data_IF_633062527028
#
_entry.id   IF_633062527028
#
_cell.length_a   1.000
_cell.length_b   1.000
_cell.length_c   1.000
_cell.angle_alpha   90.00
_cell.angle_beta   90.00
_cell.angle_gamma   90.00
#
_symmetry.space_group_name_H-M   'P 1'
#
loop_
_entity.id
_entity.type
_entity.pdbx_description
1 polymer ?
#
# COMPACT_ATOMS: atom_id res chain seq x y z
N UNK A 1 14.69 -6.01 15.33
CA UNK A 1 12.94 -5.67 14.63
C UNK A 1 12.75 -4.82 15.36
N UNK A 2 12.04 -3.55 15.34
CA UNK A 2 11.85 -2.13 15.88
C UNK A 2 10.80 -2.37 16.20
N UNK A 3 10.35 -2.57 17.94
CA UNK A 3 9.12 -2.11 18.48
C UNK A 3 8.07 -1.04 18.19
N UNK A 4 7.10 -1.01 19.07
CA UNK A 4 6.00 0.04 18.75
C UNK A 4 6.81 1.47 19.30
N UNK A 5 7.36 1.05 20.13
CA UNK A 5 7.98 2.20 21.25
C UNK A 5 8.94 2.75 20.48
N UNK A 6 9.97 2.50 19.71
CA UNK A 6 10.76 2.36 18.79
C UNK A 6 10.44 3.03 17.59
N UNK A 7 9.38 2.42 17.17
CA UNK A 7 8.62 3.14 15.53
C UNK A 7 8.25 4.68 16.07
N UNK A 8 7.61 4.81 17.32
CA UNK A 8 6.82 5.80 17.42
C UNK A 8 8.10 6.86 18.01
N UNK A 9 9.56 6.36 18.45
CA UNK A 9 10.01 7.48 18.62
C UNK A 9 10.48 8.09 17.29
N UNK A 10 11.02 6.95 16.55
CA UNK A 10 11.02 7.50 14.94
C UNK A 10 10.27 8.69 14.38
N UNK A 11 8.99 8.19 14.76
CA UNK A 11 7.67 9.54 13.82
C UNK A 11 7.82 10.70 14.77
N UNK A 12 8.18 10.36 15.76
CA UNK A 12 8.07 11.83 16.79
C UNK A 12 9.50 12.61 16.46
N UNK A 13 10.75 12.24 15.95
CA UNK A 13 12.00 12.63 15.54
C UNK A 13 11.84 12.74 14.35
N UNK A 14 11.09 12.36 13.16
CA UNK A 14 10.76 12.46 12.03
C UNK A 14 10.14 14.26 11.69
N UNK A 15 8.96 14.79 12.74
CA UNK A 15 8.57 15.63 12.67
C UNK A 15 9.02 16.86 13.34
N UNK A 16 10.29 16.87 14.49
CA UNK A 16 11.27 17.73 14.54
C UNK A 16 12.21 16.80 15.85
N UNK A 17 12.69 17.83 15.92
CA UNK A 17 13.61 17.28 17.18
C UNK A 17 12.57 17.58 18.51
N UNK A 18 13.28 16.78 19.15
CA UNK A 18 12.66 16.36 20.85
C UNK A 18 14.06 16.00 22.10
N UNK A 19 13.50 16.80 22.73
CA UNK A 19 14.23 16.28 23.99
C UNK A 19 13.71 14.79 24.54
N UNK A 20 14.99 14.15 25.57
CA UNK A 20 14.81 12.69 25.98
C UNK A 20 13.55 12.70 27.02
N UNK A 21 13.27 13.96 27.63
CA UNK A 21 12.22 14.18 28.50
C UNK A 21 10.94 13.85 28.15
N UNK A 22 10.80 14.88 26.79
CA UNK A 22 9.70 14.96 25.57
C UNK A 22 9.30 13.27 25.46
N UNK A 23 10.41 12.72 24.86
CA UNK A 23 10.31 11.19 24.16
C UNK A 23 9.64 10.10 25.41
N UNK A 24 10.77 10.74 26.14
CA UNK A 24 10.11 9.82 28.00
C UNK A 24 8.62 9.75 27.90
N UNK A 25 7.74 10.86 28.47
CA UNK A 25 6.81 11.12 28.46
C UNK A 25 5.77 11.25 27.09
N UNK A 26 6.14 10.96 26.02
CA UNK A 26 4.94 10.42 25.22
C UNK A 26 5.19 9.22 24.81
N UNK A 27 5.82 8.50 25.67
CA UNK A 27 6.38 6.94 24.99
C UNK A 27 6.13 6.22 26.41
N UNK A 28 5.83 6.81 27.54
CA UNK A 28 5.64 6.10 29.00
C UNK A 28 6.60 5.07 29.34
N UNK A 29 8.42 5.49 28.99
CA UNK A 29 9.32 5.35 30.11
C UNK A 29 10.03 6.19 30.38
N UNK A 30 11.09 5.61 31.15
CA UNK A 30 12.31 6.63 31.63
C UNK A 30 12.89 7.58 30.28
N UNK A 31 13.61 8.44 30.74
CA UNK A 31 14.62 8.83 29.92
C UNK A 31 15.97 7.56 29.63
N UNK A 32 16.52 6.78 30.38
CA UNK A 32 17.29 6.08 30.03
C UNK A 32 17.44 5.23 29.15
N UNK A 33 15.96 4.32 29.19
CA UNK A 33 15.60 3.98 28.04
C UNK A 33 15.23 4.39 26.76
N UNK A 34 14.46 5.38 26.95
CA UNK A 34 14.63 6.64 25.63
C UNK A 34 16.40 6.54 25.02
N UNK A 35 17.30 6.89 25.67
CA UNK A 35 18.42 6.70 25.48
C UNK A 35 19.33 5.24 24.39
N UNK A 36 18.98 4.50 25.19
CA UNK A 36 18.65 2.52 24.98
C UNK A 36 18.11 2.37 23.75
N UNK A 37 17.21 2.65 23.09
CA UNK A 37 15.84 2.81 22.22
C UNK A 37 16.85 3.75 21.01
N UNK A 38 17.13 4.85 21.63
CA UNK A 38 18.04 5.49 20.32
C UNK A 38 18.92 4.82 19.98
N UNK A 39 20.31 4.08 20.65
CA UNK A 39 21.48 3.60 20.94
C UNK A 39 21.28 2.26 19.14
N UNK A 40 20.25 1.81 20.20
CA UNK A 40 19.20 0.29 19.16
C UNK A 40 18.58 0.86 18.07
N UNK A 41 18.19 1.99 17.63
CA UNK A 41 17.48 2.55 16.54
C UNK A 41 19.36 3.20 15.26
N UNK A 42 19.52 3.89 16.19
CA UNK A 42 21.20 3.90 15.34
C UNK A 42 21.82 2.71 14.30
N UNK A 43 21.72 1.25 15.71
CA UNK A 43 22.19 0.38 15.03
C UNK A 43 21.22 -0.01 14.09
N UNK A 44 20.39 -0.05 14.58
CA UNK A 44 19.06 -0.89 13.24
C UNK A 44 18.84 -0.09 11.66
N UNK A 45 19.16 1.55 11.73
CA UNK A 45 18.64 2.17 10.91
C UNK A 45 20.23 1.75 9.94
N UNK A 46 21.47 1.44 10.62
CA UNK A 46 22.37 1.59 9.58
C UNK A 46 23.19 1.96 8.42
N UNK A 47 23.08 3.23 8.71
CA UNK A 47 23.50 4.02 8.03
C UNK A 47 22.49 4.60 6.96
N UNK A 48 21.12 4.42 6.97
CA UNK A 48 20.43 4.87 6.40
C UNK A 48 19.99 6.28 7.13
N UNK A 49 19.33 6.04 8.14
CA UNK A 49 19.33 7.55 8.79
C UNK A 49 20.10 7.11 10.11
N UNK A 50 20.37 8.16 10.81
CA UNK A 50 20.67 8.87 11.86
C UNK A 50 19.86 9.85 12.86
N UNK A 51 20.11 8.95 14.53
CA UNK A 51 19.70 10.16 15.08
C UNK A 51 20.59 10.24 16.27
N UNK A 52 21.18 11.46 15.93
CA UNK A 52 21.80 12.23 16.69
C UNK A 52 21.51 13.56 17.39
N UNK A 53 22.12 14.10 18.83
CA UNK A 53 21.89 15.29 19.25
C UNK A 53 22.19 16.47 18.96
N UNK A 54 21.21 17.65 18.72
CA UNK A 54 21.17 18.61 18.31
C UNK A 54 21.08 19.54 19.07
N UNK A 55 22.14 19.53 20.02
CA UNK A 55 22.42 20.73 21.12
C UNK A 55 21.25 20.91 21.92
N UNK A 56 20.53 22.21 22.16
CA UNK A 56 19.57 22.43 22.93
C UNK A 56 18.24 22.01 22.45
N UNK A 57 18.28 21.64 20.86
CA UNK A 57 17.06 21.36 20.58
C UNK A 57 16.24 19.82 20.74
N UNK A 58 17.75 19.50 21.54
CA UNK A 58 17.59 17.60 21.84
C UNK A 58 18.15 16.46 20.92
N UNK A 59 17.02 15.53 20.28
CA UNK A 59 17.47 15.17 19.59
C UNK A 59 16.87 14.67 18.32
N UNK A 60 17.54 14.35 16.95
CA UNK A 60 16.92 14.92 15.58
C UNK A 60 16.93 13.78 14.87
N UNK A 61 16.29 13.41 14.06
CA UNK A 61 16.47 12.36 12.79
C UNK A 61 16.64 12.68 11.57
N UNK A 62 18.60 12.68 11.15
CA UNK A 62 18.55 12.78 9.85
C UNK A 62 18.50 11.49 9.06
N UNK A 63 17.63 11.86 7.72
CA UNK A 63 17.28 10.98 6.40
C UNK A 63 18.35 10.68 5.92
N UNK A 64 19.72 10.15 5.72
CA UNK A 64 20.36 10.11 4.11
C UNK A 64 20.04 9.81 2.94
N UNK A 65 19.18 8.40 2.95
CA UNK A 65 18.19 8.03 1.33
C UNK A 65 17.00 7.35 2.11
N UNK A 66 15.75 8.28 1.61
CA UNK A 66 14.74 8.34 1.82
C UNK A 66 14.28 6.74 2.23
N UNK A 67 14.32 6.01 0.54
CA UNK A 67 13.38 5.20 -0.07
C UNK A 67 14.25 3.82 1.11
N UNK A 68 15.20 4.24 1.47
CA UNK A 68 16.02 2.60 1.87
C UNK A 68 15.65 2.93 3.53
N UNK A 69 15.44 3.93 4.06
CA UNK A 69 15.26 3.97 5.25
C UNK A 69 13.40 3.62 5.56
N UNK A 70 12.43 4.00 4.43
CA UNK A 70 11.43 3.90 4.63
C UNK A 70 11.28 2.24 4.57
N UNK A 71 11.80 1.67 3.11
CA UNK A 71 11.91 0.17 3.04
C UNK A 71 11.98 -0.59 4.50
N UNK A 72 13.12 -0.06 5.03
CA UNK A 72 13.78 -0.28 6.26
C UNK A 72 12.51 -0.47 7.37
N UNK A 73 12.09 0.54 7.80
CA UNK A 73 10.56 1.03 8.47
C UNK A 73 9.40 -0.32 8.31
N UNK A 74 9.40 -0.68 7.20
CA UNK A 74 8.33 -1.43 6.51
C UNK A 74 8.84 -2.59 6.93
N UNK A 75 10.01 -2.82 6.84
CA UNK A 75 10.74 -4.42 6.56
C UNK A 75 10.29 -4.87 8.40
N UNK A 76 9.93 -3.80 9.38
CA UNK A 76 9.93 -3.82 10.77
C UNK A 76 8.16 -4.74 10.95
N UNK A 77 7.31 -4.17 9.64
CA UNK A 77 5.67 -3.97 9.74
C UNK A 77 5.57 -5.68 9.77
N UNK A 78 5.15 -6.40 10.48
CA UNK A 78 4.65 -7.85 10.82
C UNK A 78 3.29 -7.96 10.33
N UNK A 79 2.71 -6.93 9.92
CA UNK A 79 1.26 -6.49 9.60
C UNK A 79 1.12 -7.16 8.11
N UNK A 80 1.66 -6.34 7.37
CA UNK A 80 1.64 -6.67 5.91
C UNK A 80 1.91 -7.96 5.54
N UNK A 81 3.06 -8.74 6.07
CA UNK A 81 2.96 -10.22 6.35
C UNK A 81 1.85 -10.92 6.60
N UNK A 82 1.40 -10.55 7.86
CA UNK A 82 0.19 -10.75 8.54
C UNK A 82 -1.00 -11.17 7.63
N UNK A 83 -1.05 -9.62 6.63
CA UNK A 83 -2.17 -9.56 5.96
C UNK A 83 -2.35 -9.93 4.93
N UNK A 84 -0.90 -10.46 4.34
CA UNK A 84 -0.07 -11.11 3.35
C UNK A 84 -1.00 -12.98 3.02
N UNK A 85 -0.36 -13.36 4.75
CA UNK A 85 -0.89 -14.89 5.10
C UNK A 85 -2.28 -14.93 5.11
N UNK A 86 -3.19 -14.32 5.51
CA UNK A 86 -4.41 -14.06 5.80
C UNK A 86 -5.40 -13.87 4.33
N UNK A 87 -4.80 -13.03 3.30
CA UNK A 87 -4.88 -13.18 2.12
C UNK A 87 -4.91 -14.39 1.08
N UNK A 88 -4.12 -14.92 1.43
CA UNK A 88 -3.10 -16.20 0.83
C UNK A 88 -4.07 -17.53 1.15
N UNK A 89 -4.90 -17.26 2.15
CA UNK A 89 -5.24 -18.61 2.39
C UNK A 89 -7.14 -18.59 2.96
N UNK A 90 -7.85 -19.69 2.92
CA UNK A 90 -9.46 -19.65 2.90
C UNK A 90 -9.31 -19.69 4.54
N UNK A 91 -8.67 -19.89 5.53
CA UNK A 91 -8.91 -19.61 6.52
C UNK A 91 -7.40 -20.13 7.30
N UNK A 92 -7.03 -19.51 8.35
CA UNK A 92 -5.90 -19.33 8.82
C UNK A 92 -5.85 -19.53 10.54
N UNK A 93 -5.80 -20.26 11.28
CA UNK A 93 -5.31 -20.32 12.45
C UNK A 93 -4.77 -19.78 12.94
N UNK A 94 -4.49 -19.08 14.31
CA UNK A 94 -3.35 -18.37 15.41
C UNK A 94 -2.02 -19.46 15.16
N UNK A 95 -1.74 -20.25 15.66
CA UNK A 95 -0.73 -21.37 15.50
C UNK A 95 -0.52 -21.00 14.14
N UNK A 96 -0.66 -21.59 13.02
CA UNK A 96 -0.27 -21.27 11.58
C UNK A 96 0.46 -20.11 11.37
N UNK A 97 -0.34 -18.66 11.67
CA UNK A 97 0.25 -17.43 11.80
C UNK A 97 1.25 -17.45 12.57
N UNK A 98 1.45 -17.48 13.78
CA UNK A 98 2.86 -17.29 14.54
C UNK A 98 3.36 -18.53 13.97
N UNK A 99 3.79 -19.84 13.27
CA UNK A 99 5.09 -20.28 13.24
C UNK A 99 5.04 -19.75 11.72
N UNK A 100 4.33 -19.17 10.98
CA UNK A 100 4.62 -18.89 9.79
C UNK A 100 5.25 -17.51 9.97
N UNK A 101 5.38 -16.84 10.62
CA UNK A 101 5.97 -15.26 11.26
C UNK A 101 7.00 -15.72 11.81
N UNK A 102 7.12 -16.84 12.86
CA UNK A 102 8.11 -17.09 13.45
C UNK A 102 7.76 -15.89 14.60
N UNK A 103 7.00 -15.96 15.47
CA UNK A 103 6.47 -15.26 16.10
C UNK A 103 5.68 -15.93 17.15
N UNK A 104 5.68 -15.46 18.85
CA UNK A 104 4.61 -16.05 19.86
C UNK A 104 2.62 -15.91 19.16
N UNK A 105 1.84 -17.23 19.59
CA UNK A 105 0.69 -17.08 19.20
C UNK A 105 0.43 -16.03 20.08
N UNK A 106 0.52 -15.91 21.37
CA UNK A 106 0.43 -14.74 22.01
C UNK A 106 0.46 -13.28 21.23
N UNK A 107 1.67 -13.05 21.08
CA UNK A 107 1.86 -12.01 19.79
C UNK A 107 0.46 -11.91 19.04
N UNK A 108 0.62 -13.02 17.97
CA UNK A 108 -0.43 -12.91 17.03
C UNK A 108 -2.22 -12.50 17.10
N UNK A 109 -2.01 -12.87 18.70
CA UNK A 109 -3.50 -13.11 19.10
C UNK A 109 -3.66 -11.11 19.61
N UNK A 110 -2.89 -10.99 19.97
CA UNK A 110 -2.50 -9.31 20.38
C UNK A 110 -2.62 -8.76 19.34
N UNK A 111 -2.21 -8.95 18.17
CA UNK A 111 -1.90 -8.80 16.74
C UNK A 111 -3.28 -8.33 15.69
N UNK A 112 -3.92 -9.32 15.98
CA UNK A 112 -4.73 -9.46 14.82
C UNK A 112 -6.07 -8.69 15.48
N UNK A 113 -6.63 -7.92 16.38
CA UNK A 113 -7.44 -6.77 16.84
C UNK A 113 -7.22 -5.46 16.22
N UNK A 114 -5.33 -5.07 16.26
CA UNK A 114 -5.06 -4.00 15.52
C UNK A 114 -4.95 -4.23 14.30
N UNK A 115 -5.03 -5.01 13.57
CA UNK A 115 -4.52 -5.12 12.25
C UNK A 115 -6.31 -5.00 12.06
N UNK A 116 -6.89 -5.40 12.10
CA UNK A 116 -8.76 -5.46 11.81
C UNK A 116 -8.62 -3.77 11.97
N UNK A 117 -8.71 -3.27 13.29
CA UNK A 117 -8.69 -1.32 13.24
C UNK A 117 -8.07 -0.81 12.32
N UNK A 118 -7.09 -1.25 12.17
CA UNK A 118 -6.28 -0.50 10.76
C UNK A 118 -6.86 -0.51 9.73
N UNK A 119 -6.90 -1.59 9.25
CA UNK A 119 -7.98 -1.81 7.86
C UNK A 119 -9.33 -2.11 7.19
N UNK A 120 -9.86 -1.79 8.54
CA UNK A 120 -11.49 -1.79 8.79
C UNK A 120 -11.94 -0.95 7.74
N UNK A 121 -11.51 0.21 7.46
CA UNK A 121 -12.12 0.55 5.88
C UNK A 121 -11.82 -0.08 4.93
N UNK A 122 -10.41 -0.51 4.67
CA UNK A 122 -10.05 -1.45 3.08
C UNK A 122 -10.75 -2.61 2.97
N UNK A 123 -10.76 -3.84 4.31
CA UNK A 123 -11.15 -4.77 4.07
C UNK A 123 -11.56 -5.26 5.68
N UNK A 124 -12.67 -6.49 5.37
CA UNK A 124 -13.07 -7.04 6.59
C UNK A 124 -12.30 -8.07 6.96
N UNK A 125 -11.68 -8.43 8.30
CA UNK A 125 -11.24 -9.19 8.72
C UNK A 125 -11.62 -10.02 9.67
N UNK A 126 -12.03 -11.01 9.47
CA UNK A 126 -13.35 -12.00 10.44
C UNK A 126 -12.80 -12.67 10.81
N UNK A 127 -13.11 -13.97 11.46
CA UNK A 127 -12.77 -15.04 12.46
C UNK A 127 -13.77 -16.43 12.72
N UNK A 128 -13.50 -17.19 12.07
CA UNK A 128 -14.76 -18.57 12.28
C UNK A 128 -14.07 -19.78 13.48
N UNK A 129 -14.86 -19.60 14.50
CA UNK A 129 -14.27 -20.82 15.11
C UNK A 129 -14.39 -22.30 14.83
N UNK A 130 -13.09 -22.75 15.31
CA UNK A 130 -12.22 -24.02 14.37
C UNK A 130 -11.82 -23.61 13.55
N UNK A 131 -11.75 -23.14 12.29
CA UNK A 131 -11.11 -22.95 11.96
C UNK A 131 -10.28 -21.95 11.58
N UNK A 132 -10.12 -20.82 12.18
CA UNK A 132 -9.40 -19.12 12.60
C UNK A 132 -9.87 -18.30 11.27
N UNK A 133 -8.98 -17.49 11.81
CA UNK A 133 -9.26 -16.15 10.91
C UNK A 133 -8.98 -15.77 9.42
N UNK A 134 -9.86 -14.84 8.54
CA UNK A 134 -9.40 -14.65 7.31
C UNK A 134 -9.78 -13.11 6.78
N UNK A 135 -9.32 -13.12 5.85
CA UNK A 135 -10.52 -11.69 5.20
C UNK A 135 -11.81 -12.15 3.90
N UNK A 136 -12.89 -11.86 4.82
CA UNK A 136 -14.22 -11.67 4.22
C UNK A 136 -14.12 -10.89 2.74
N UNK A 137 -13.47 -10.90 1.95
CA UNK A 137 -13.96 -10.03 0.63
C UNK A 137 -13.63 -11.05 -0.76
N UNK A 138 -14.14 -10.00 -1.75
CA UNK A 138 -14.25 -11.01 -3.10
C UNK A 138 -12.55 -11.36 -3.81
N UNK A 139 -13.23 -12.23 -4.58
CA UNK A 139 -11.77 -12.65 -5.01
C UNK A 139 -10.80 -11.60 -5.75
N UNK A 140 -11.52 -10.54 -6.28
CA UNK A 140 -11.06 -9.15 -7.07
C UNK A 140 -10.16 -8.45 -5.93
N UNK A 141 -10.51 -8.04 -4.94
CA UNK A 141 -10.85 -7.16 -4.12
C UNK A 141 -9.39 -7.68 -3.17
N UNK A 142 -9.19 -9.41 -2.60
CA UNK A 142 -8.09 -10.09 -2.65
C UNK A 142 -6.59 -9.96 -3.40
N UNK A 143 -6.65 -10.25 -4.57
CA UNK A 143 -6.17 -9.82 -5.83
C UNK A 143 -5.16 -8.41 -5.39
N UNK A 144 -6.11 -7.68 -5.74
CA UNK A 144 -5.76 -6.40 -5.94
C UNK A 144 -5.22 -6.14 -4.63
N UNK A 145 -5.20 -6.47 -3.05
CA UNK A 145 -4.93 -6.19 -1.77
C UNK A 145 -4.16 -6.44 -2.01
N UNK A 146 -3.77 -8.19 -2.40
CA UNK A 146 -1.99 -8.79 -2.62
C UNK A 146 -1.38 -8.08 -3.41
N UNK A 147 -1.92 -7.59 -4.19
CA UNK A 147 -0.84 -7.14 -5.66
C UNK A 147 -0.31 -5.52 -4.64
N UNK A 148 -1.02 -4.97 -4.21
CA UNK A 148 -0.33 -3.83 -3.41
C UNK A 148 0.80 -4.09 -2.11
N UNK A 149 0.51 -5.13 -1.74
CA UNK A 149 1.49 -5.57 -0.86
C UNK A 149 2.77 -5.55 -1.63
N UNK A 150 2.79 -6.71 -2.23
CA UNK A 150 3.97 -7.56 -2.80
C UNK A 150 4.29 -6.25 -4.16
N UNK A 151 3.58 -4.76 -3.97
CA UNK A 151 4.26 -3.91 -4.77
C UNK A 151 5.38 -3.40 -3.84
N UNK A 152 5.20 -3.31 -2.36
CA UNK A 152 6.02 -2.38 -1.84
C UNK A 152 6.98 -3.37 -1.27
N UNK A 153 6.80 -5.04 -1.01
CA UNK A 153 7.86 -5.92 -0.97
C UNK A 153 7.83 -6.98 -1.91
N UNK A 154 8.11 -7.17 -3.05
CA UNK A 154 7.69 -8.52 -3.70
C UNK A 154 8.33 -9.73 -3.07
N UNK A 155 9.19 -9.71 -2.22
CA UNK A 155 9.95 -11.23 -1.24
C UNK A 155 8.86 -10.52 -0.12
N UNK A 156 8.02 -9.80 0.27
CA UNK A 156 7.09 -9.97 1.28
C UNK A 156 6.54 -11.53 2.13
N UNK A 157 6.57 -12.23 1.56
CA UNK A 157 6.32 -13.68 1.54
C UNK A 157 7.09 -14.92 0.62
N UNK A 158 7.86 -15.75 0.83
CA UNK A 158 7.94 -16.64 0.02
C UNK A 158 7.27 -17.19 -0.83
N UNK A 159 7.32 -17.09 -2.41
CA UNK A 159 6.21 -17.78 -2.81
C UNK A 159 7.44 -18.84 -4.01
N UNK A 160 6.67 -19.68 -4.09
CA UNK A 160 7.30 -20.71 -4.84
C UNK A 160 7.71 -20.75 -6.12
N UNK A 161 8.81 -20.88 -6.40
CA UNK A 161 9.47 -20.55 -7.63
C UNK A 161 9.93 -19.04 -8.75
N UNK A 162 9.44 -17.94 -7.36
CA UNK A 162 10.06 -16.62 -7.59
C UNK A 162 11.91 -16.92 -7.09
N UNK A 163 12.53 -16.20 -7.97
CA UNK A 163 13.46 -15.43 -8.04
C UNK A 163 13.34 -14.59 -8.29
N UNK A 164 14.63 -13.60 -7.50
CA UNK A 164 15.20 -12.26 -8.32
C UNK A 164 15.20 -12.09 -9.19
N UNK A 165 15.93 -13.23 -10.49
CA UNK A 165 15.76 -13.05 -11.87
C UNK A 165 14.82 -13.14 -12.94
N UNK A 166 13.75 -14.02 -12.03
CA UNK A 166 12.41 -13.98 -12.49
C UNK A 166 11.84 -12.87 -12.45
N UNK A 167 11.82 -12.40 -11.65
CA UNK A 167 11.15 -10.83 -11.00
C UNK A 167 12.07 -10.14 -11.64
N UNK A 168 12.92 -9.62 -12.26
CA UNK A 168 13.91 -8.71 -12.90
C UNK A 168 13.27 -8.59 -14.12
N UNK A 169 13.44 -10.11 -14.93
CA UNK A 169 12.48 -10.46 -16.39
C UNK A 169 10.94 -9.75 -15.85
N UNK A 170 10.15 -9.99 -15.22
CA UNK A 170 8.74 -9.46 -14.99
C UNK A 170 8.91 -8.15 -15.42
N UNK A 171 9.63 -7.27 -14.20
CA UNK A 171 9.61 -5.96 -14.43
C UNK A 171 9.83 -5.59 -15.62
N UNK A 172 10.73 -6.19 -16.41
CA UNK A 172 11.64 -5.92 -17.79
C UNK A 172 10.62 -5.60 -18.94
N UNK A 173 9.99 -6.78 -18.99
CA UNK A 173 8.87 -6.97 -19.59
C UNK A 173 7.70 -6.29 -19.46
N UNK A 174 6.92 -6.02 -18.14
CA UNK A 174 6.01 -5.09 -17.61
C UNK A 174 6.39 -3.52 -17.58
N UNK A 175 7.51 -3.20 -18.05
CA UNK A 175 7.87 -1.62 -18.04
C UNK A 175 7.92 -1.65 -19.87
N UNK A 176 7.83 -2.96 -20.69
CA UNK A 176 8.00 -2.56 -21.54
C UNK A 176 6.76 -2.75 -22.50
N UNK A 177 5.60 -2.49 -22.12
CA UNK A 177 4.54 -3.12 -22.53
C UNK A 177 3.54 -1.76 -23.18
N UNK A 178 2.81 -1.61 -24.02
CA UNK A 178 1.85 -0.69 -24.61
C UNK A 178 0.72 -0.81 -24.93
N UNK A 179 -0.08 -1.86 -23.97
CA UNK A 179 -1.46 -2.44 -24.32
C UNK A 179 -1.87 -1.17 -23.02
N UNK A 180 -1.97 -1.10 -22.22
CA UNK A 180 -2.04 -0.35 -20.87
C UNK A 180 -1.22 0.98 -20.39
N UNK A 181 -1.29 2.00 -20.99
CA UNK A 181 -0.62 3.08 -20.92
C UNK A 181 -0.80 3.27 -19.80
N UNK A 182 -2.04 3.35 -19.07
CA UNK A 182 -2.25 3.94 -17.65
C UNK A 182 -2.02 2.78 -16.65
N UNK A 183 -1.87 1.82 -16.72
CA UNK A 183 -0.67 0.86 -15.75
C UNK A 183 0.79 0.95 -15.66
N UNK A 184 1.13 1.11 -14.41
CA UNK A 184 2.50 1.04 -14.42
C UNK A 184 2.81 -0.10 -14.30
N UNK A 185 4.07 -0.61 -15.20
CA UNK A 185 4.79 -2.19 -15.18
C UNK A 185 4.99 -2.35 -13.48
N UNK A 186 5.48 -2.31 -12.51
CA UNK A 186 5.24 -2.10 -11.46
C UNK A 186 4.12 -2.76 -10.32
N UNK A 187 3.25 -2.04 -10.88
CA UNK A 187 1.94 -2.61 -10.57
C UNK A 187 1.65 -4.05 -11.12
N UNK A 188 1.36 -3.74 -12.42
CA UNK A 188 1.13 -5.17 -13.30
C UNK A 188 2.34 -5.91 -13.30
N UNK A 189 3.36 -5.53 -12.51
CA UNK A 189 4.15 -7.06 -12.22
C UNK A 189 3.32 -7.65 -10.81
N UNK A 190 3.58 -6.80 -9.71
CA UNK A 190 2.70 -6.71 -8.65
C UNK A 190 1.43 -8.09 -8.59
N UNK A 191 0.95 -7.25 -9.77
CA UNK A 191 -0.94 -7.77 -9.70
C UNK A 191 -0.53 -9.69 -10.36
N UNK A 192 0.43 -9.59 -11.46
CA UNK A 192 1.02 -11.20 -11.98
C UNK A 192 1.58 -11.45 -10.68
N UNK A 193 1.78 -11.17 -10.20
CA UNK A 193 2.42 -12.20 -8.60
C UNK A 193 1.28 -12.42 -7.74
N UNK A 194 0.76 -11.51 -7.49
CA UNK A 194 -0.48 -11.82 -6.79
C UNK A 194 -1.81 -12.62 -7.57
N UNK A 195 -1.78 -13.04 -8.85
CA UNK A 195 -2.38 -13.92 -9.43
C UNK A 195 -1.71 -15.19 -9.28
N UNK A 196 -0.42 -15.54 -9.74
CA UNK A 196 0.55 -15.99 -9.23
C UNK A 196 0.49 -16.69 -7.97
N UNK A 197 0.30 -15.62 -6.99
CA UNK A 197 0.20 -16.74 -5.67
C UNK A 197 -1.03 -17.31 -5.13
N UNK A 198 -2.24 -16.66 -5.92
CA UNK A 198 -3.81 -16.76 -5.57
C UNK A 198 -3.99 -18.21 -6.77
N UNK A 199 -3.46 -17.96 -7.77
CA UNK A 199 -3.70 -19.34 -8.48
C UNK A 199 -4.25 -20.39 -8.29
N UNK A 200 -4.34 -21.29 -7.06
CA UNK A 200 -5.14 -21.92 -7.32
C UNK A 200 -6.32 -22.22 -6.17
N UNK A 201 -6.85 -20.90 -5.49
CA UNK A 201 -7.75 -20.37 -5.04
C UNK A 201 -8.50 -19.61 -6.50
N UNK A 202 -8.44 -19.46 -7.28
CA UNK A 202 -9.33 -18.73 -8.07
C UNK A 202 -10.26 -19.68 -8.57
N UNK A 203 -11.68 -19.03 -8.19
CA UNK A 203 -13.09 -19.44 -8.84
C UNK A 203 -13.81 -18.89 -9.71
N UNK A 204 -13.70 -17.38 -9.43
CA UNK A 204 -14.28 -16.76 -10.64
C UNK A 204 -14.48 -16.74 -12.02
N UNK A 205 -15.48 -16.71 -12.73
CA UNK A 205 -15.38 -16.80 -14.24
C UNK A 205 -15.35 -15.97 -14.83
N UNK A 206 -14.23 -15.53 -15.80
CA UNK A 206 -14.03 -14.18 -16.60
C UNK A 206 -14.06 -14.40 -17.68
N UNK A 207 -14.80 -13.40 -18.63
CA UNK A 207 -14.79 -13.82 -20.02
C UNK A 207 -13.65 -14.09 -20.78
N UNK A 208 -13.56 -14.99 -21.93
CA UNK A 208 -12.36 -14.79 -22.69
C UNK A 208 -11.50 -13.69 -23.19
N UNK A 209 -10.11 -13.49 -23.18
CA UNK A 209 -9.17 -12.46 -23.29
C UNK A 209 -9.12 -13.41 -25.43
N UNK A 210 -8.98 -12.22 -26.28
CA UNK A 210 -8.31 -12.59 -27.71
C UNK A 210 -6.72 -12.15 -27.43
N UNK A 211 -6.04 -12.21 -26.42
CA UNK A 211 -5.26 -11.46 -26.55
C UNK A 211 -4.22 -12.64 -25.91
N UNK A 212 -2.89 -12.53 -26.45
CA UNK A 212 -1.60 -13.47 -25.71
C UNK A 212 -0.71 -12.33 -24.79
N UNK A 213 -0.88 -11.19 -24.90
CA UNK A 213 0.55 -10.31 -24.31
C UNK A 213 0.69 -10.80 -22.49
N UNK A 214 -0.04 -10.88 -21.89
CA UNK A 214 -0.39 -11.36 -20.24
C UNK A 214 0.91 -12.56 -20.75
N UNK A 215 0.24 -13.87 -21.66
CA UNK A 215 1.05 -14.61 -21.60
C UNK A 215 2.27 -14.76 -21.84
N UNK A 216 2.28 -14.02 -22.89
CA UNK A 216 3.75 -13.33 -23.31
C UNK A 216 4.77 -13.23 -22.51
N UNK A 217 4.29 -12.02 -21.73
CA UNK A 217 5.02 -11.33 -20.26
C UNK A 217 5.40 -12.69 -19.44
N UNK A 218 4.84 -13.19 -18.88
CA UNK A 218 4.72 -13.83 -17.72
C UNK A 218 6.12 -15.45 -18.48
N UNK A 219 5.55 -16.22 -19.37
CA UNK A 219 6.53 -16.94 -19.89
C UNK A 219 7.71 -16.41 -20.55
N UNK A 220 8.21 -15.34 -20.92
CA UNK A 220 8.83 -14.69 -21.07
C UNK A 220 9.96 -14.09 -19.86
N UNK A 221 9.20 -14.10 -18.68
CA UNK A 221 10.24 -14.13 -17.21
C UNK A 221 10.19 -15.63 -16.41
N UNK A 222 9.83 -16.71 -17.09
CA UNK A 222 10.08 -18.04 -16.85
C UNK A 222 9.28 -17.79 -15.57
N UNK A 223 7.97 -17.87 -15.63
CA UNK A 223 6.68 -18.22 -14.53
C UNK A 223 5.64 -18.72 -15.57
N UNK A 224 5.13 -19.35 -14.92
CA UNK A 224 3.67 -19.95 -15.37
C UNK A 224 2.49 -19.99 -14.85
N UNK A 225 1.43 -19.56 -15.66
CA UNK A 225 -0.03 -19.36 -15.26
C UNK A 225 -0.48 -20.28 -16.29
N UNK A 226 -1.72 -20.90 -14.90
CA UNK A 226 -2.57 -21.86 -15.93
C UNK A 226 -3.81 -20.57 -16.54
N UNK A 227 -4.73 -21.57 -17.22
CA UNK A 227 -5.13 -21.23 -18.26
C UNK A 227 -6.14 -20.13 -17.41
N UNK A 228 -6.52 -20.68 -16.04
CA UNK A 228 -7.57 -19.75 -15.27
C UNK A 228 -7.44 -18.34 -14.74
N UNK A 229 -5.76 -18.36 -14.44
CA UNK A 229 -5.03 -17.54 -13.75
C UNK A 229 -4.72 -16.16 -14.48
N UNK A 230 -4.48 -16.88 -16.16
CA UNK A 230 -4.35 -15.72 -17.52
C UNK A 230 -5.90 -14.90 -17.34
N UNK A 231 -6.48 -15.92 -17.09
CA UNK A 231 -8.33 -15.44 -17.62
C UNK A 231 -8.54 -14.35 -16.05
N UNK A 232 -8.37 -14.61 -15.56
CA UNK A 232 -8.59 -13.74 -14.40
C UNK A 232 -7.87 -12.67 -14.13
N UNK A 233 -6.62 -12.67 -14.09
CA UNK A 233 -5.33 -11.66 -14.79
C UNK A 233 -5.99 -10.71 -15.53
N UNK A 234 -6.34 -10.99 -17.01
CA UNK A 234 -6.74 -10.21 -18.22
C UNK A 234 -8.00 -9.52 -17.93
N UNK A 235 -8.74 -10.48 -17.13
CA UNK A 235 -10.63 -9.99 -17.04
C UNK A 235 -10.29 -8.60 -15.36
N UNK A 236 -9.37 -8.84 -15.12
CA UNK A 236 -9.31 -7.53 -13.91
C UNK A 236 -8.66 -6.43 -14.84
N UNK A 237 -7.42 -6.46 -15.27
CA UNK A 237 -6.87 -5.42 -15.50
C UNK A 237 -8.34 -5.00 -17.22
N UNK A 238 -9.24 -5.55 -17.79
CA UNK A 238 -9.79 -5.00 -18.59
C UNK A 238 -11.07 -4.54 -17.92
N UNK A 239 -11.27 -5.14 -16.76
CA UNK A 239 -12.34 -4.36 -16.28
C UNK A 239 -12.10 -3.33 -15.38
N UNK A 240 -10.87 -2.76 -14.83
CA UNK A 240 -9.95 -1.75 -14.26
C UNK A 240 -10.28 -0.74 -15.44
N UNK A 241 -9.61 -1.15 -16.83
CA UNK A 241 -9.24 -0.24 -17.91
C UNK A 241 -11.12 0.33 -18.14
N UNK A 242 -11.78 -0.44 -18.61
CA UNK A 242 -13.38 -0.46 -18.66
C UNK A 242 -13.91 0.93 -17.52
N UNK A 243 -13.54 1.05 -16.31
CA UNK A 243 -13.87 1.75 -15.20
C UNK A 243 -12.72 3.25 -15.31
N UNK A 244 -11.62 3.15 -15.87
CA UNK A 244 -11.12 4.40 -15.78
C UNK A 244 -11.95 5.44 -16.93
N UNK A 245 -12.29 4.37 -18.29
CA UNK A 245 -13.07 4.70 -19.23
C UNK A 245 -14.27 6.00 -18.98
N UNK A 246 -14.61 5.75 -18.23
CA UNK A 246 -16.05 6.57 -17.49
C UNK A 246 -15.78 7.74 -17.38
N UNK A 247 -14.38 8.13 -16.40
CA UNK A 247 -13.94 9.65 -16.24
C UNK A 247 -13.14 10.35 -17.80
N UNK A 248 -13.83 11.39 -18.24
CA UNK A 248 -13.82 12.31 -18.91
C UNK A 248 -12.93 13.36 -18.42
N UNK A 249 -12.24 14.69 -18.98
CA UNK A 249 -11.65 16.09 -18.47
C UNK A 249 -13.38 16.92 -18.43
N UNK A 250 -14.21 16.67 -19.33
CA UNK A 250 -15.33 17.26 -18.83
C UNK A 250 -16.18 16.87 -17.66
N UNK A 251 -16.37 15.95 -17.79
CA UNK A 251 -16.35 15.11 -16.07
C UNK A 251 -15.82 15.76 -14.91
N UNK A 252 -14.77 15.74 -14.90
CA UNK A 252 -13.50 16.37 -13.73
C UNK A 252 -13.72 18.06 -13.53
N UNK A 253 -14.19 18.48 -15.11
CA UNK A 253 -14.18 20.30 -15.03
C UNK A 253 -15.63 20.36 -14.99
N UNK A 254 -16.94 19.52 -15.01
CA UNK A 254 -18.34 19.45 -14.07
C UNK A 254 -18.00 19.81 -12.43
N UNK A 255 -16.90 18.50 -11.76
CA UNK A 255 -17.11 18.25 -10.35
C UNK A 255 -16.14 19.39 -9.90
N UNK A 256 -15.35 20.13 -10.43
CA UNK A 256 -14.44 21.06 -10.20
C UNK A 256 -15.52 22.20 -10.05
N UNK A 257 -15.93 22.59 -10.60
CA UNK A 257 -16.67 24.05 -10.92
C UNK A 257 -17.91 24.06 -9.81
N UNK A 258 -18.53 22.48 -9.06
CA UNK A 258 -19.25 22.61 -7.95
C UNK A 258 -18.24 22.45 -6.52
N UNK A 259 -17.22 22.87 -6.62
CA UNK A 259 -15.99 22.68 -5.10
C UNK A 259 -16.61 23.96 -5.05
N UNK A 260 -17.27 24.13 -3.67
CA UNK A 260 -17.31 25.55 -2.67
C UNK A 260 -16.44 26.70 -2.97
N UNK A 261 -16.46 27.64 -3.54
CA UNK A 261 -15.48 28.78 -3.26
C UNK A 261 -14.48 28.50 -4.26
N UNK A 262 -14.45 27.75 -5.36
CA UNK A 262 -13.69 27.71 -6.55
C UNK A 262 -13.54 28.55 -7.41
N UNK A 263 -14.76 29.21 -7.63
CA UNK A 263 -15.23 30.11 -8.91
C UNK A 263 -15.12 31.35 -8.68
N UNK A 264 -14.71 31.42 -7.04
CA UNK A 264 -14.37 33.02 -6.90
C UNK A 264 -12.68 33.44 -7.27
N UNK A 265 -12.31 31.89 -7.61
CA UNK A 265 -10.33 32.08 -7.20
C UNK A 265 -9.81 31.83 -8.73
N UNK A 266 -11.17 31.58 -9.75
CA UNK A 266 -10.37 31.65 -10.89
C UNK A 266 -8.97 30.70 -11.49
N UNK A 267 -9.00 29.69 -10.88
CA UNK A 267 -7.73 28.94 -10.71
C UNK A 267 -8.10 27.47 -11.27
N UNK A 268 -9.07 27.47 -12.34
CA UNK A 268 -9.75 26.16 -13.13
C UNK A 268 -8.71 26.88 -14.58
N UNK A 269 -7.81 25.57 -15.07
CA UNK A 269 -7.40 26.06 -16.37
C UNK A 269 -7.06 24.77 -16.95
N UNK A 270 -6.96 24.23 -17.73
CA UNK A 270 -6.83 23.01 -18.77
C UNK A 270 -5.99 22.10 -18.08
N UNK A 271 -4.33 22.85 -17.43
CA UNK A 271 -3.75 22.07 -17.12
C UNK A 271 -4.24 21.39 -15.94
N UNK A 272 -4.64 22.11 -14.95
CA UNK A 272 -4.94 21.27 -13.47
C UNK A 272 -6.25 20.36 -13.71
N UNK A 273 -7.06 20.35 -15.38
CA UNK A 273 -8.15 19.36 -15.77
C UNK A 273 -7.02 18.62 -15.98
N UNK A 274 -6.49 18.51 -16.85
CA UNK A 274 -5.93 16.92 -17.35
C UNK A 274 -5.24 16.59 -16.03
N UNK A 275 -4.11 17.37 -15.70
CA UNK A 275 -3.36 16.69 -14.29
C UNK A 275 -4.34 15.96 -13.23
N UNK A 276 -5.67 16.21 -13.22
CA UNK A 276 -6.63 15.49 -12.29
C UNK A 276 -7.55 14.32 -12.97
N UNK A 277 -7.92 14.61 -14.09
CA UNK A 277 -8.16 13.54 -14.99
C UNK A 277 -7.18 12.57 -15.23
N UNK A 278 -5.69 12.88 -15.45
CA UNK A 278 -4.87 11.64 -16.06
C UNK A 278 -4.57 11.08 -14.58
N UNK A 279 -4.35 12.07 -13.28
CA UNK A 279 -4.24 11.34 -11.86
C UNK A 279 -5.64 10.17 -11.94
N UNK A 280 -7.16 10.96 -11.62
CA UNK A 280 -7.91 9.70 -11.34
C UNK A 280 -8.07 8.15 -12.28
N UNK A 281 -7.54 8.50 -13.79
CA UNK A 281 -7.25 7.52 -14.51
C UNK A 281 -6.35 6.71 -14.17
N UNK A 282 -5.12 7.21 -13.77
CA UNK A 282 -4.46 6.07 -13.39
C UNK A 282 -4.29 6.07 -12.17
N UNK A 283 -4.83 6.34 -10.48
CA UNK A 283 -5.61 5.47 -9.70
C UNK A 283 -6.48 4.45 -9.86
N UNK A 284 -7.71 4.70 -11.41
CA UNK A 284 -8.58 3.80 -11.55
C UNK A 284 -7.72 2.25 -12.39
N UNK A 285 -7.03 2.21 -13.24
CA UNK A 285 -6.07 1.70 -13.90
C UNK A 285 -5.05 0.69 -12.71
N UNK A 286 -4.80 1.53 -11.93
CA UNK A 286 -3.78 0.87 -10.54
C UNK A 286 -3.86 1.30 -9.56
N UNK A 287 -5.04 0.94 -9.05
CA UNK A 287 -5.62 0.56 -7.44
C UNK A 287 -5.11 0.56 -6.26
N UNK A 288 -4.66 1.43 -5.31
CA UNK A 288 -3.60 1.05 -3.63
C UNK A 288 -4.84 1.66 -3.08
N UNK A 289 -5.30 0.31 -2.65
CA UNK A 289 -6.07 0.60 -1.49
C UNK A 289 -5.28 0.38 0.07
N UNK A 290 -4.17 -0.25 -0.40
CA UNK A 290 -2.79 -0.17 1.37
C UNK A 290 -1.82 0.57 0.95
N UNK A 291 -2.30 1.74 1.65
CA UNK A 291 -1.51 3.22 1.60
C UNK A 291 0.35 2.72 1.93
N UNK A 292 0.84 3.36 1.49
CA UNK A 292 2.30 3.42 1.90
C UNK A 292 2.13 4.12 3.45
N UNK A 293 2.52 3.77 4.43
CA UNK A 293 2.83 4.48 5.76
C UNK A 293 3.06 5.79 5.78
N UNK A 294 2.76 7.13 5.58
CA UNK A 294 2.70 8.32 6.37
C UNK A 294 1.85 9.32 6.10
N UNK A 295 0.90 9.58 7.24
CA UNK A 295 0.40 10.77 7.43
C UNK A 295 1.09 12.14 7.74
N UNK A 296 2.21 11.87 7.57
CA UNK A 296 3.08 13.08 8.22
C UNK A 296 3.59 13.86 6.94
N UNK A 297 3.16 13.29 5.94
CA UNK A 297 2.98 13.91 4.84
C UNK A 297 1.73 14.46 4.48
N UNK A 298 0.58 14.02 4.83
CA UNK A 298 -0.67 14.77 4.97
C UNK A 298 -0.47 16.11 5.53
N UNK A 299 -0.46 15.81 7.03
CA UNK A 299 -0.50 16.74 7.96
C UNK A 299 0.66 18.00 7.73
N UNK A 300 1.65 17.75 6.94
CA UNK A 300 2.72 18.89 6.37
C UNK A 300 1.71 19.40 5.14
N UNK A 301 1.54 18.85 4.35
CA UNK A 301 0.80 19.48 3.61
C UNK A 301 -1.07 20.53 3.34
N UNK A 302 -1.63 19.81 4.42
CA UNK A 302 -2.65 20.96 5.46
C UNK A 302 -1.57 21.58 6.10
N UNK A 303 -0.77 21.99 6.49
CA UNK A 303 -0.51 22.69 7.36
C UNK A 303 0.21 23.87 6.29
N UNK A 304 0.61 23.51 5.26
CA UNK A 304 1.28 24.38 4.56
C UNK A 304 0.21 25.02 3.41
N UNK A 305 -0.41 24.49 3.17
CA UNK A 305 -2.16 24.28 2.27
C UNK A 305 -3.30 24.46 2.37
N UNK A 306 -3.80 24.88 3.34
CA UNK A 306 -5.16 24.48 4.17
C UNK A 306 -6.35 24.92 3.59
N UNK A 307 -6.67 25.73 2.48
CA UNK A 307 -7.55 25.68 2.33
C UNK A 307 -7.78 24.87 0.50
N UNK A 308 -6.43 24.75 0.04
CA UNK A 308 -6.67 24.02 -1.34
C UNK A 308 -6.85 22.76 -0.50
N UNK A 309 -6.06 21.68 0.42
CA UNK A 309 -6.42 20.70 1.22
C UNK A 309 -8.37 21.01 1.38
N UNK A 310 -8.68 21.61 1.42
CA UNK A 310 -9.97 21.71 1.99
C UNK A 310 -10.88 21.69 0.84
N UNK A 311 -10.30 22.18 -0.23
CA UNK A 311 -10.84 22.14 -1.65
C UNK A 311 -11.16 20.87 -1.95
N UNK A 312 -9.65 20.22 -1.88
CA UNK A 312 -9.37 18.33 -2.05
C UNK A 312 -10.23 17.89 -1.77
N UNK A 313 -10.85 17.71 -0.35
CA UNK A 313 -11.77 17.00 0.51
C UNK A 313 -12.85 17.09 -0.23
N UNK A 314 -13.74 18.80 -0.60
CA UNK A 314 -14.83 18.82 -1.26
C UNK A 314 -14.63 18.01 -2.53
N UNK A 315 -14.11 18.29 -3.43
CA UNK A 315 -13.56 17.24 -4.51
C UNK A 315 -13.74 15.57 -4.79
N UNK A 316 -13.24 15.17 -3.43
CA UNK A 316 -13.04 13.69 -3.04
C UNK A 316 -14.56 13.37 -2.88
N UNK A 317 -15.22 13.98 -2.01
CA UNK A 317 -16.36 13.87 -1.61
C UNK A 317 -17.49 14.06 -2.73
N UNK A 318 -17.40 14.82 -3.60
CA UNK A 318 -18.30 15.24 -4.88
C UNK A 318 -17.92 13.58 -6.08
N UNK A 319 -16.64 13.30 -5.67
CA UNK A 319 -16.53 12.01 -6.80
C UNK A 319 -17.16 11.04 -6.38
N UNK A 320 -17.00 10.64 -4.39
CA UNK A 320 -17.44 9.48 -3.85
C UNK A 320 -19.28 9.56 -4.07
N UNK A 321 -19.99 10.05 -4.40
CA UNK A 321 -21.20 10.50 -4.79
C UNK A 321 -21.70 9.91 -6.23
N UNK A 322 -20.81 9.26 -7.14
CA UNK A 322 -20.68 8.76 -7.94
C UNK A 322 -20.27 7.11 -8.08
N UNK A 323 -21.36 6.12 -7.72
CA UNK A 323 -21.24 5.23 -7.16
C UNK A 323 -20.18 3.68 -8.25
N UNK A 324 -19.87 5.04 -9.49
CA UNK A 324 -19.27 3.83 -11.11
C UNK A 324 -17.25 3.81 -10.48
N UNK A 325 -16.80 4.97 -9.65
CA UNK A 325 -15.99 5.34 -9.11
C UNK A 325 -15.14 4.52 -8.02
N UNK A 326 -14.38 3.76 -8.26
CA UNK A 326 -13.70 2.68 -7.12
C UNK A 326 -12.82 3.93 -6.71
N UNK A 327 -12.51 5.03 -6.45
CA UNK A 327 -11.29 5.48 -5.97
C UNK A 327 -10.47 6.16 -5.04
N UNK A 328 -11.58 4.69 -3.46
CA UNK A 328 -11.21 5.28 -2.60
C UNK A 328 -12.43 4.97 -1.14
N UNK A 329 -12.75 3.88 -0.81
CA UNK A 329 -13.06 3.81 0.51
C UNK A 329 -12.35 4.46 1.97
#
# INVERSE_FOLDING_TARGET
>A
MLNERQLKIVDLLEQQPRTPGELAQQTGVSGRTILRDIDYLNFTLNGKARIFASGSAGYQLEIFERRSFFQLLQKHDNDDRLLALLLLNTFTPRAQLASALNLPETWVAERLPRLKQRYERTCCLASRPGLGHFIDETEEKRVILLANLLRKDPFLIPLAGITRDNLQHLSTACDNQHRWPLMQGDYLSSLILAIYALRNQLTDEWPQYPGDEIKQIVEHSGLFLGYNAVRTLTGLIEKQHQQAQVISADHVLGLLQRVPGIASLNIIDTQLVENITGHLLRCLAAPVWIAEHRQSSMNNLKAAWPAAFDMSLHFITLLREHPDIPLCD
#
